data_IF_059836813898
#
_entry.id   IF_059836813898
#
_cell.length_a   1.000
_cell.length_b   1.000
_cell.length_c   1.000
_cell.angle_alpha   90.00
_cell.angle_beta   90.00
_cell.angle_gamma   90.00
#
_symmetry.space_group_name_H-M   'P 1'
#
loop_
_entity.id
_entity.type
_entity.pdbx_description
1 polymer ?
#
# COMPACT_ATOMS: atom_id res chain seq x y z
N UNK A 1 26.31 15.03 9.40
CA UNK A 1 25.07 13.87 8.67
C UNK A 1 25.25 13.79 7.54
N UNK A 2 25.44 12.49 6.81
CA UNK A 2 24.94 12.08 5.56
C UNK A 2 23.75 11.99 5.41
N UNK A 3 23.27 12.52 4.20
CA UNK A 3 21.94 13.34 4.23
C UNK A 3 21.26 12.22 3.32
N UNK A 4 21.21 11.12 4.51
CA UNK A 4 20.92 9.81 4.04
C UNK A 4 19.16 8.90 3.69
N UNK A 5 18.61 10.19 5.08
CA UNK A 5 17.45 10.02 5.26
C UNK A 5 15.88 10.90 3.97
N UNK A 6 16.47 11.72 3.31
CA UNK A 6 15.80 11.91 2.93
C UNK A 6 15.08 11.44 1.39
N UNK A 7 16.25 10.64 0.58
CA UNK A 7 15.71 9.66 -0.03
C UNK A 7 15.25 8.56 0.51
N UNK A 8 15.21 7.88 1.90
CA UNK A 8 14.43 6.74 2.59
C UNK A 8 13.19 6.82 2.49
N UNK A 9 12.99 8.55 2.92
CA UNK A 9 11.51 9.08 3.36
C UNK A 9 10.62 9.39 1.89
N UNK A 10 11.32 9.77 0.98
CA UNK A 10 10.73 9.78 -0.76
C UNK A 10 10.65 8.60 -1.49
N UNK A 11 11.59 7.49 -1.06
CA UNK A 11 10.94 6.27 -1.15
C UNK A 11 9.50 5.37 -0.74
N UNK A 12 10.17 5.76 0.81
CA UNK A 12 8.88 4.75 1.69
C UNK A 12 7.31 5.74 1.37
N UNK A 13 7.46 7.42 1.16
CA UNK A 13 6.09 8.00 0.76
C UNK A 13 5.64 7.74 -0.62
N UNK A 14 6.48 7.53 -1.73
CA UNK A 14 6.26 6.98 -3.24
C UNK A 14 5.50 5.37 -3.37
N UNK A 15 6.26 4.75 -1.97
CA UNK A 15 5.72 3.28 -1.92
C UNK A 15 4.03 3.38 -1.22
N UNK A 16 4.35 4.12 -0.47
CA UNK A 16 2.75 4.46 0.29
C UNK A 16 1.54 5.00 -0.74
N UNK A 17 2.13 5.96 -1.38
CA UNK A 17 0.79 6.54 -2.19
C UNK A 17 0.67 5.79 -3.51
N UNK A 18 1.67 4.39 -4.10
CA UNK A 18 1.54 3.41 -4.84
C UNK A 18 0.64 2.32 -4.14
N UNK A 19 0.69 2.26 -2.89
CA UNK A 19 -0.03 1.12 -2.44
C UNK A 19 -1.33 2.26 -1.93
N UNK A 20 -1.88 3.00 -1.87
CA UNK A 20 -3.33 3.81 -1.50
C UNK A 20 -3.89 3.56 -3.47
N UNK A 21 -3.26 4.06 -4.26
CA UNK A 21 -4.04 3.71 -5.28
C UNK A 21 -4.20 2.27 -5.35
N UNK A 22 -3.57 1.55 -5.14
CA UNK A 22 -3.65 -0.02 -5.66
C UNK A 22 -4.76 -0.56 -4.44
N UNK A 23 -5.12 0.01 -3.58
CA UNK A 23 -6.24 -0.20 -3.03
C UNK A 23 -7.80 0.25 -3.30
N UNK A 24 -7.39 1.14 -4.18
CA UNK A 24 -8.62 1.99 -4.42
C UNK A 24 -8.83 1.47 -5.89
N UNK A 25 -8.27 1.18 -6.89
CA UNK A 25 -8.20 0.04 -8.32
C UNK A 25 -8.87 -1.74 -7.88
N UNK A 26 -8.36 -2.08 -6.96
CA UNK A 26 -8.23 -3.34 -6.96
C UNK A 26 -8.70 -3.93 -5.71
N UNK A 27 -9.44 -3.40 -4.95
CA UNK A 27 -10.36 -3.46 -3.72
C UNK A 27 -11.70 -4.67 -4.54
N UNK A 28 -12.04 -5.71 -4.31
CA UNK A 28 -12.87 -6.65 -4.56
C UNK A 28 -13.08 -7.39 -3.15
N UNK A 29 -14.93 -7.25 -2.97
CA UNK A 29 -15.50 -8.54 -2.05
C UNK A 29 -15.16 -9.78 -2.47
N UNK A 30 -14.31 -10.34 -1.09
CA UNK A 30 -14.29 -11.60 -1.28
C UNK A 30 -15.27 -12.62 -1.39
N UNK A 31 -16.30 -12.07 -0.60
CA UNK A 31 -17.07 -12.89 -0.36
C UNK A 31 -18.62 -12.01 -0.77
N UNK A 32 -20.04 -12.54 -1.26
CA UNK A 32 -20.41 -11.78 -1.71
C UNK A 32 -21.55 -11.36 -0.94
N UNK A 33 -21.52 -11.95 0.72
CA UNK A 33 -22.21 -12.04 1.86
C UNK A 33 -21.43 -11.23 2.57
N UNK A 34 -20.29 -10.76 2.71
CA UNK A 34 -19.41 -10.23 3.73
C UNK A 34 -18.92 -8.83 2.51
N UNK A 35 -19.31 -7.92 2.60
CA UNK A 35 -18.88 -6.99 1.49
C UNK A 35 -17.64 -6.03 2.68
N UNK A 36 -17.69 -6.24 4.02
CA UNK A 36 -16.50 -6.07 4.87
C UNK A 36 -15.46 -7.02 5.01
N UNK A 37 -15.22 -7.77 4.24
CA UNK A 37 -14.10 -8.68 4.35
C UNK A 37 -13.48 -8.42 2.53
N UNK A 38 -13.10 -7.45 2.23
CA UNK A 38 -12.37 -7.14 0.89
C UNK A 38 -10.96 -7.99 0.83
N UNK A 39 -10.69 -8.58 0.12
CA UNK A 39 -8.95 -8.35 -0.65
C UNK A 39 -8.46 -7.04 -0.97
N UNK A 40 -7.30 -6.88 -0.45
CA UNK A 40 -6.64 -5.42 -0.98
C UNK A 40 -5.21 -6.03 -1.07
N UNK A 41 -4.74 -5.58 -2.27
CA UNK A 41 -3.26 -5.61 -2.60
C UNK A 41 -2.08 -4.50 -1.67
N UNK A 42 -3.23 -3.71 -0.81
CA UNK A 42 -2.17 -2.92 0.19
C UNK A 42 -1.52 -3.02 0.83
N UNK A 43 -1.79 -4.68 1.27
CA UNK A 43 -0.79 -5.23 2.06
C UNK A 43 0.68 -5.50 2.11
N UNK A 44 0.37 -6.47 0.55
CA UNK A 44 1.70 -6.74 -0.62
C UNK A 44 2.51 -5.26 -0.42
N UNK A 45 2.20 -4.38 -1.09
CA UNK A 45 2.60 -2.89 -1.12
C UNK A 45 3.55 -2.68 0.04
N UNK A 46 2.54 -2.95 1.28
CA UNK A 46 3.00 -2.28 2.61
C UNK A 46 4.26 -3.33 3.11
N UNK A 47 3.84 -4.70 2.39
CA UNK A 47 5.03 -5.50 2.92
C UNK A 47 6.51 -5.54 2.00
N UNK A 48 6.37 -5.34 0.94
CA UNK A 48 7.93 -4.70 0.04
C UNK A 48 8.26 -3.25 0.77
N UNK A 49 7.63 -2.16 1.22
CA UNK A 49 8.13 -0.81 1.63
C UNK A 49 8.67 -0.76 3.07
N UNK A 50 8.61 -2.13 3.63
CA UNK A 50 8.81 -2.08 5.13
C UNK A 50 10.45 -2.67 5.12
#
# INVERSE_FOLDING_TARGET
MKNTNTKKIVKIAALGAISFVLYFILEFPLLPGAPFLKFDFSDVAALVGS
#
